data_IF_304716677261
#
_entry.id   IF_304716677261
#
_cell.length_a   1.000
_cell.length_b   1.000
_cell.length_c   1.000
_cell.angle_alpha   90.00
_cell.angle_beta   90.00
_cell.angle_gamma   90.00
#
_symmetry.space_group_name_H-M   'P 1'
#
loop_
_entity.id
_entity.type
_entity.pdbx_description
1 polymer ?
#
# COMPACT_ATOMS: atom_id res chain seq x y z
N UNK A 1 -13.66 -6.61 -6.65
CA UNK A 1 -12.12 -5.89 -6.60
C UNK A 1 -10.88 -5.80 -7.30
N UNK A 2 -10.57 -6.97 -7.71
CA UNK A 2 -9.61 -7.56 -8.53
C UNK A 2 -9.39 -7.45 -9.91
N UNK A 3 -10.55 -7.27 -10.36
CA UNK A 3 -10.87 -6.82 -11.91
C UNK A 3 -11.24 -5.22 -11.75
N UNK A 4 -10.70 -4.87 -11.45
CA UNK A 4 -10.95 -3.15 -11.62
C UNK A 4 -9.53 -2.19 -11.35
N UNK A 5 -8.64 -3.05 -11.27
CA UNK A 5 -7.57 -2.86 -11.22
C UNK A 5 -6.50 -3.13 -12.39
N UNK A 6 -5.72 -2.38 -12.95
CA UNK A 6 -4.28 -2.84 -13.83
C UNK A 6 -3.27 -3.52 -13.17
N UNK A 7 -3.31 -3.47 -12.03
CA UNK A 7 -2.17 -4.20 -11.20
C UNK A 7 -2.50 -4.43 -10.19
N UNK A 8 -2.34 -5.72 -9.67
CA UNK A 8 -2.88 -6.34 -8.78
C UNK A 8 -1.80 -7.32 -8.04
N UNK A 9 -1.06 -6.94 -7.21
CA UNK A 9 -0.02 -8.02 -6.54
C UNK A 9 -0.33 -8.32 -4.92
N UNK A 10 -0.97 -9.56 -4.73
CA UNK A 10 -1.11 -10.01 -3.39
C UNK A 10 0.42 -10.29 -2.81
N UNK A 11 0.30 -9.69 -1.31
CA UNK A 11 1.67 -9.41 -0.61
C UNK A 11 0.65 -9.13 1.21
N UNK A 12 1.46 -9.48 2.11
CA UNK A 12 1.23 -8.95 3.82
C UNK A 12 1.45 -7.74 3.99
N UNK A 13 0.95 -7.13 5.27
CA UNK A 13 1.51 -6.03 5.94
C UNK A 13 0.83 -6.57 7.71
N UNK A 14 2.18 -6.47 8.23
CA UNK A 14 2.24 -7.14 9.32
C UNK A 14 1.28 -8.23 10.20
N UNK A 15 1.09 -9.31 8.98
CA UNK A 15 0.72 -10.63 9.08
C UNK A 15 -1.03 -10.77 8.09
N UNK A 16 -1.52 -8.88 7.51
CA UNK A 16 -3.01 -8.72 7.48
C UNK A 16 -3.05 -9.08 5.83
N UNK A 17 -3.51 -9.21 5.37
CA UNK A 17 -3.47 -9.69 3.63
C UNK A 17 -3.60 -8.47 3.10
N UNK A 18 -3.23 -8.31 2.29
CA UNK A 18 -2.42 -6.69 1.44
C UNK A 18 -2.20 -6.86 0.19
N UNK A 19 -2.45 -5.87 -0.87
CA UNK A 19 -2.29 -6.44 -2.16
C UNK A 19 -2.00 -4.79 -2.15
N UNK A 20 -0.65 -4.96 -3.16
CA UNK A 20 -0.18 -3.47 -3.96
C UNK A 20 -1.46 -3.43 -5.04
N UNK A 21 -1.66 -2.25 -5.40
CA UNK A 21 -2.65 -2.07 -6.63
C UNK A 21 -2.74 -0.84 -7.17
N UNK A 22 -3.08 -0.77 -8.35
CA UNK A 22 -3.05 0.50 -9.18
C UNK A 22 -4.23 0.07 -10.19
N UNK A 23 -4.73 1.59 -10.69
CA UNK A 23 -5.93 1.56 -11.77
C UNK A 23 -5.40 1.89 -12.52
N UNK A 24 -4.48 2.54 -13.09
CA UNK A 24 -3.93 3.17 -13.94
C UNK A 24 -2.88 2.98 -15.02
N UNK A 25 -1.85 2.70 -14.08
CA UNK A 25 -0.75 2.11 -14.74
C UNK A 25 0.30 0.89 -14.30
N UNK A 26 0.56 -0.45 -14.41
CA UNK A 26 1.35 -0.61 -13.46
C UNK A 26 2.85 -0.51 -13.34
N UNK A 27 3.04 0.17 -11.81
CA UNK A 27 4.05 0.19 -11.29
C UNK A 27 4.66 1.36 -12.11
N UNK A 28 4.48 2.57 -11.52
CA UNK A 28 4.80 3.93 -12.45
C UNK A 28 5.56 4.57 -11.00
N UNK A 29 6.97 4.62 -11.77
CA UNK A 29 8.14 4.97 -10.67
C UNK A 29 7.86 6.04 -10.14
N UNK A 30 7.78 6.20 -8.38
CA UNK A 30 7.65 6.93 -8.04
C UNK A 30 6.08 6.84 -7.10
N UNK A 31 5.07 5.99 -8.15
CA UNK A 31 3.86 5.93 -7.17
C UNK A 31 3.50 4.18 -6.79
N UNK A 32 2.93 4.62 -5.74
CA UNK A 32 2.64 2.70 -4.99
C UNK A 32 1.62 3.05 -4.00
N UNK A 33 0.38 2.02 -4.12
CA UNK A 33 -0.70 1.81 -3.78
C UNK A 33 -0.81 0.44 -2.57
N UNK A 34 -1.44 0.74 -1.57
CA UNK A 34 -1.36 -0.86 -0.62
C UNK A 34 -2.49 -0.69 0.12
N UNK A 35 -3.76 -1.64 -0.51
CA UNK A 35 -4.41 -1.92 0.42
C UNK A 35 -4.54 -2.76 0.99
N UNK A 36 -4.64 -2.74 2.50
CA UNK A 36 -4.87 -3.63 3.56
C UNK A 36 -6.11 -4.16 4.19
N UNK A 37 -6.52 -5.63 4.27
CA UNK A 37 -7.66 -6.06 4.97
C UNK A 37 -7.53 -5.74 6.10
N UNK A 38 -8.58 -5.44 7.11
CA UNK A 38 -8.37 -5.89 8.64
C UNK A 38 -9.22 -6.17 9.78
N UNK A 39 -10.66 -6.41 9.14
CA UNK A 39 -11.54 -7.50 9.15
C UNK A 39 -12.60 -7.85 8.04
N UNK A 40 -13.28 -8.47 8.07
CA UNK A 40 -14.24 -9.10 6.84
C UNK A 40 -14.57 -8.05 5.94
N UNK A 41 -15.22 -6.55 6.44
CA UNK A 41 -16.03 -5.76 5.66
C UNK A 41 -14.76 -4.18 5.45
N UNK A 42 -13.65 -4.26 6.34
CA UNK A 42 -13.01 -3.45 6.78
C UNK A 42 -11.57 -3.30 5.71
N UNK A 43 -11.08 -2.03 5.44
CA UNK A 43 -9.82 -2.03 4.73
C UNK A 43 -9.36 -1.01 4.61
N UNK A 44 -7.73 -0.46 4.82
CA UNK A 44 -7.35 0.97 4.64
C UNK A 44 -6.28 0.50 3.51
N UNK A 45 -6.59 2.12 3.11
CA UNK A 45 -5.24 2.05 1.55
C UNK A 45 -4.28 3.21 2.23
N UNK A 46 -2.62 2.83 2.00
CA UNK A 46 -1.52 3.87 1.82
C UNK A 46 -1.12 4.35 0.40
N UNK A 47 -0.89 5.16 -0.04
CA UNK A 47 -0.93 5.43 -1.29
C UNK A 47 0.62 6.81 -1.26
N UNK A 48 1.27 6.18 -2.26
CA UNK A 48 2.46 7.04 -2.09
C UNK A 48 2.40 7.99 -3.41
N UNK A 49 2.24 9.01 -3.92
CA UNK A 49 2.62 9.44 -5.07
C UNK A 49 4.13 10.76 -5.08
N UNK A 50 4.53 10.65 -6.35
CA UNK A 50 5.47 11.43 -5.93
C UNK A 50 6.05 11.82 -7.74
N UNK A 51 5.45 12.89 -8.29
CA UNK A 51 5.36 13.60 -9.75
C UNK A 51 6.64 13.40 -10.26
N UNK A 52 7.89 13.82 -9.70
CA UNK A 52 9.52 13.36 -9.99
C UNK A 52 9.88 12.57 -9.31
N UNK A 53 10.92 11.88 -9.90
CA UNK A 53 11.31 10.26 -9.05
C UNK A 53 12.95 10.66 -9.34
N UNK A 54 13.56 11.83 -8.04
CA UNK A 54 15.27 12.06 -8.33
C UNK A 54 15.57 10.75 -8.42
N UNK A 55 16.98 10.73 -8.65
CA UNK A 55 18.02 9.64 -8.25
C UNK A 55 18.60 9.68 -6.49
N UNK A 56 18.33 8.65 -6.48
CA UNK A 56 18.56 8.11 -4.53
C UNK A 56 17.17 8.29 -4.07
N UNK A 57 15.98 8.61 -4.62
CA UNK A 57 14.78 8.38 -4.28
C UNK A 57 14.04 6.74 -3.68
N UNK A 58 13.58 6.60 -2.90
CA UNK A 58 13.20 5.57 -2.26
C UNK A 58 12.55 4.79 -3.11
N UNK A 59 12.45 3.45 -3.03
CA UNK A 59 11.11 2.81 -3.38
C UNK A 59 9.49 2.78 -3.01
N UNK A 60 8.62 3.22 -3.54
CA UNK A 60 7.02 3.30 -3.18
C UNK A 60 6.70 2.66 -2.83
N UNK A 61 6.55 1.40 -3.11
CA UNK A 61 6.35 0.03 -2.41
C UNK A 61 6.87 -0.22 -1.24
N UNK A 62 7.73 0.09 -1.24
CA UNK A 62 8.80 -0.20 0.10
C UNK A 62 8.23 1.26 1.16
N UNK A 63 7.63 1.65 0.53
CA UNK A 63 7.45 3.40 1.47
C UNK A 63 6.17 2.90 2.21
N UNK A 64 4.90 2.34 0.86
CA UNK A 64 3.88 2.42 1.30
C UNK A 64 3.55 0.70 2.64
N UNK A 65 4.24 -0.15 2.25
CA UNK A 65 4.57 -1.14 2.80
C UNK A 65 4.68 -0.57 4.45
N UNK A 66 5.91 0.02 4.65
CA UNK A 66 5.95 0.34 5.73
C UNK A 66 5.14 1.07 6.38
N UNK A 67 4.88 2.37 5.49
CA UNK A 67 3.35 2.75 6.64
C UNK A 67 2.35 2.08 6.68
N UNK A 68 2.04 0.79 6.48
CA UNK A 68 0.84 0.11 6.34
C UNK A 68 1.08 -0.91 7.96
N UNK A 69 2.26 -1.44 7.94
CA UNK A 69 2.88 -2.06 9.00
C UNK A 69 2.48 -1.06 10.30
N UNK A 70 3.04 0.14 10.16
CA UNK A 70 2.90 1.55 11.35
C UNK A 70 1.33 2.09 11.48
N UNK A 71 0.81 2.02 10.51
CA UNK A 71 -0.34 2.04 10.23
C UNK A 71 -0.98 0.64 11.69
N UNK A 72 -1.09 -0.49 11.67
CA UNK A 72 -1.30 -1.54 11.82
C UNK A 72 -0.67 -1.79 13.82
N UNK A 73 0.50 -1.15 13.35
CA UNK A 73 1.30 -1.39 15.02
C UNK A 73 0.41 -0.25 15.82
N UNK A 74 -0.22 1.11 15.26
CA UNK A 74 -0.52 1.84 16.09
C UNK A 74 -1.78 1.58 16.18
N UNK A 75 -2.93 1.37 15.36
CA UNK A 75 -4.04 0.96 15.77
C UNK A 75 -4.42 0.02 16.62
N UNK A 76 -3.45 -1.37 16.83
CA UNK A 76 -3.40 -2.25 17.52
C UNK A 76 -3.26 -1.41 18.95
N UNK A 77 -2.42 -0.95 19.28
CA UNK A 77 -1.62 0.08 19.78
C UNK A 77 -3.25 1.20 20.67
N UNK A 78 -3.97 1.16 20.00
CA UNK A 78 -4.71 2.41 20.47
C UNK A 78 -4.58 4.03 20.29
N UNK A 79 -3.42 4.19 19.39
CA UNK A 79 -2.38 5.16 18.84
C UNK A 79 -3.30 6.13 18.02
N UNK A 80 -4.63 6.31 17.87
CA UNK A 80 -5.07 6.68 16.65
C UNK A 80 -5.70 8.21 17.19
#
# INVERSE_FOLDING_TARGET
>A
MRESFRYFDPTSAAGYPAVFQSSVKPRTPGQCAITVGVADDSSFEVEYVMSEVPPGSPDACAVVQRAAEMVIDNVKAGKV
#
